data_IF_919574846090
#
_entry.id   IF_919574846090
#
_cell.length_a   1.000
_cell.length_b   1.000
_cell.length_c   1.000
_cell.angle_alpha   90.00
_cell.angle_beta   90.00
_cell.angle_gamma   90.00
#
_symmetry.space_group_name_H-M   'P 1'
#
loop_
_entity.id
_entity.type
_entity.pdbx_description
1 polymer ?
#
# COMPACT_ATOMS: atom_id res chain seq x y z
N UNK A 1 -3.55 64.37 5.86
CA UNK A 1 -2.78 63.15 5.20
C UNK A 1 -2.94 62.09 6.49
N UNK A 2 -3.47 62.28 7.91
CA UNK A 2 -3.72 61.16 8.74
C UNK A 2 -5.00 60.28 8.69
N UNK A 3 -6.02 60.61 8.03
CA UNK A 3 -7.23 60.10 7.41
C UNK A 3 -7.23 59.12 7.15
N UNK A 4 -6.53 59.66 5.56
CA UNK A 4 -6.36 58.31 4.16
C UNK A 4 -5.06 57.27 4.87
N UNK A 5 -4.00 57.59 5.84
CA UNK A 5 -3.33 55.85 6.21
C UNK A 5 -3.96 55.45 7.05
N UNK A 6 -5.18 55.84 7.60
CA UNK A 6 -5.70 54.67 9.02
C UNK A 6 -6.80 54.03 7.61
N UNK A 7 -7.49 54.42 6.71
CA UNK A 7 -8.21 53.97 5.98
C UNK A 7 -7.71 52.88 5.27
N UNK A 8 -6.31 53.42 4.42
CA UNK A 8 -5.14 52.28 3.83
C UNK A 8 -5.10 51.21 4.40
N UNK A 9 -4.60 51.11 5.67
CA UNK A 9 -4.00 50.48 6.46
C UNK A 9 -5.46 49.25 7.15
N UNK A 10 -6.12 49.76 7.02
CA UNK A 10 -7.72 48.58 7.48
C UNK A 10 -7.75 47.83 6.11
N UNK A 11 -8.03 48.51 4.90
CA UNK A 11 -8.14 48.11 3.64
C UNK A 11 -6.97 46.90 3.44
N UNK A 12 -5.90 47.29 3.33
CA UNK A 12 -4.51 46.28 3.65
C UNK A 12 -5.03 45.10 4.98
N UNK A 13 -5.64 44.97 6.18
CA UNK A 13 -6.14 44.51 6.78
C UNK A 13 -7.04 43.23 6.62
N UNK A 14 -7.93 43.77 5.36
CA UNK A 14 -9.26 42.98 5.32
C UNK A 14 -8.82 42.19 4.00
N UNK A 15 -7.87 42.50 3.15
CA UNK A 15 -7.35 41.75 1.61
C UNK A 15 -6.36 40.38 2.46
N UNK A 16 -5.85 40.14 4.01
CA UNK A 16 -5.68 39.11 4.39
C UNK A 16 -6.71 37.73 5.00
N UNK A 17 -8.09 38.14 5.52
CA UNK A 17 -9.10 37.88 5.86
C UNK A 17 -9.80 37.04 5.11
N UNK A 18 -9.61 36.68 3.45
CA UNK A 18 -10.29 36.14 2.81
C UNK A 18 -10.19 34.85 3.36
N UNK A 19 -11.40 33.53 3.22
CA UNK A 19 -11.57 32.56 3.99
C UNK A 19 -10.17 31.83 3.41
N UNK A 20 -9.70 31.01 3.90
CA UNK A 20 -8.46 29.84 3.70
C UNK A 20 -9.61 29.27 2.84
N UNK A 21 -9.87 29.46 1.69
CA UNK A 21 -9.89 28.22 0.54
C UNK A 21 -8.32 27.21 0.82
N UNK A 22 -8.57 26.11 1.97
CA UNK A 22 -8.02 25.01 2.10
C UNK A 22 -8.67 24.96 0.46
N UNK A 23 -7.50 24.52 -0.66
CA UNK A 23 -7.85 23.95 -1.75
C UNK A 23 -8.19 22.47 -1.24
N UNK A 24 -10.04 22.18 -1.53
CA UNK A 24 -10.27 20.56 -1.67
C UNK A 24 -9.32 20.21 -2.50
N UNK A 25 -8.34 19.81 -1.18
CA UNK A 25 -7.26 18.53 -1.48
C UNK A 25 -8.68 18.06 -2.36
N UNK A 26 -8.41 17.91 -4.07
CA UNK A 26 -9.57 17.23 -4.40
C UNK A 26 -9.06 15.89 -4.07
N UNK A 27 -10.15 15.17 -3.54
CA UNK A 27 -10.41 13.61 -2.97
C UNK A 27 -9.19 12.79 -3.89
N UNK A 28 -8.29 13.08 -3.50
CA UNK A 28 -7.18 11.82 -4.25
C UNK A 28 -7.73 10.46 -3.69
N UNK A 29 -8.83 9.90 -4.49
CA UNK A 29 -8.66 8.78 -3.81
C UNK A 29 -7.73 7.98 -3.44
N UNK A 30 -7.43 7.72 -2.31
CA UNK A 30 -6.29 7.60 -1.80
C UNK A 30 -6.14 5.97 -2.22
N UNK A 31 -5.15 5.82 -3.11
CA UNK A 31 -5.01 4.57 -3.64
C UNK A 31 -3.53 3.89 -2.48
N UNK A 32 -4.14 2.62 -2.35
CA UNK A 32 -2.75 1.93 -1.79
C UNK A 32 -2.08 0.86 -2.34
N UNK A 33 -1.26 0.78 -2.44
CA UNK A 33 -0.65 -0.41 -3.16
C UNK A 33 0.50 -0.88 -2.30
N UNK A 34 0.77 -2.58 -2.43
CA UNK A 34 1.68 -3.17 -1.74
C UNK A 34 2.18 -4.74 -2.52
N UNK A 35 3.66 -4.69 -2.62
CA UNK A 35 4.20 -6.40 -2.83
C UNK A 35 4.61 -6.33 -2.06
N UNK A 36 5.29 -7.85 -1.90
CA UNK A 36 6.63 -8.15 -0.98
C UNK A 36 6.50 -9.94 -1.29
N UNK A 37 7.13 -10.58 -0.75
CA UNK A 37 8.07 -11.95 -0.17
C UNK A 37 8.70 -12.25 0.64
N UNK A 38 7.14 -13.42 1.29
CA UNK A 38 7.32 -13.54 2.71
C UNK A 38 7.91 -14.74 2.54
N UNK A 39 8.10 -15.68 4.26
CA UNK A 39 8.35 -17.02 4.29
C UNK A 39 6.94 -17.26 5.03
N UNK A 40 6.27 -18.71 4.81
CA UNK A 40 5.43 -19.15 5.79
C UNK A 40 5.96 -19.52 7.10
N UNK A 41 5.40 -19.62 8.55
CA UNK A 41 6.00 -19.92 9.08
C UNK A 41 5.05 -21.56 9.42
N UNK A 42 5.93 -22.66 9.94
CA UNK A 42 5.69 -24.12 9.51
C UNK A 42 5.47 -24.24 8.27
N UNK A 43 5.92 -24.13 6.95
CA UNK A 43 6.15 -24.06 5.83
C UNK A 43 4.77 -24.87 5.35
N UNK A 44 4.84 -26.27 4.59
CA UNK A 44 4.39 -27.23 4.24
C UNK A 44 3.72 -28.04 5.37
N UNK A 45 3.96 -27.59 6.32
CA UNK A 45 3.23 -28.49 7.85
C UNK A 45 3.98 -29.96 7.80
N UNK A 46 3.23 -30.83 9.15
CA UNK A 46 3.39 -32.20 8.84
C UNK A 46 4.90 -32.54 9.91
N UNK A 47 5.47 -33.52 9.90
CA UNK A 47 6.66 -33.98 10.59
C UNK A 47 7.74 -33.41 10.00
N UNK A 48 8.12 -33.10 8.91
CA UNK A 48 8.98 -32.54 8.09
C UNK A 48 8.68 -31.51 7.28
N UNK A 49 8.09 -30.43 7.68
CA UNK A 49 7.92 -29.08 7.13
C UNK A 49 8.79 -28.68 6.04
N UNK A 50 8.66 -28.35 4.87
CA UNK A 50 9.27 -27.71 3.35
C UNK A 50 9.58 -26.74 3.83
N UNK A 51 9.97 -25.19 3.45
CA UNK A 51 10.38 -24.12 3.17
C UNK A 51 9.11 -23.66 2.59
N UNK A 52 8.74 -22.86 2.91
CA UNK A 52 7.68 -22.02 1.83
C UNK A 52 7.99 -20.21 1.60
N UNK A 53 7.81 -19.95 0.56
CA UNK A 53 8.10 -18.81 0.02
C UNK A 53 6.67 -18.13 -0.59
N UNK A 54 6.04 -16.93 0.01
CA UNK A 54 5.08 -16.55 -0.60
C UNK A 54 5.52 -15.05 -1.04
N UNK A 55 4.69 -15.31 -2.16
CA UNK A 55 5.08 -13.50 -3.17
C UNK A 55 3.81 -12.97 -3.15
N UNK A 56 3.61 -11.77 -2.53
CA UNK A 56 2.26 -11.50 -2.55
C UNK A 56 2.02 -9.87 -3.44
N UNK A 57 1.06 -9.44 -3.65
CA UNK A 57 0.84 -7.78 -4.16
C UNK A 57 -0.68 -7.48 -3.92
N UNK A 58 -0.44 -5.99 -3.76
CA UNK A 58 -2.26 -5.91 -3.29
C UNK A 58 -2.47 -4.34 -4.08
N UNK A 59 -3.43 -4.42 -4.52
CA UNK A 59 -3.80 -2.65 -4.68
C UNK A 59 -5.18 -2.46 -3.99
N UNK A 60 -5.93 -1.52 -3.18
CA UNK A 60 -7.29 -1.15 -3.37
C UNK A 60 -7.48 0.69 -2.87
N UNK A 61 -8.73 1.50 -3.24
CA UNK A 61 -8.67 2.35 -2.93
C UNK A 61 -10.33 2.58 -2.44
N UNK A 62 -10.99 3.56 -2.60
CA UNK A 62 -12.18 3.84 -1.54
C UNK A 62 -13.39 2.90 -2.02
N UNK A 63 -13.02 2.24 -3.37
CA UNK A 63 -14.05 1.61 -3.75
C UNK A 63 -13.65 -0.26 -4.21
N UNK A 64 -12.92 -0.59 -3.16
CA UNK A 64 -12.23 -1.78 -2.89
C UNK A 64 -10.86 -1.94 -3.70
N UNK A 65 -10.61 -3.21 -3.74
CA UNK A 65 -8.84 -3.45 -4.30
C UNK A 65 -9.26 -4.67 -4.85
N UNK A 66 -7.78 -5.29 -5.40
CA UNK A 66 -7.49 -6.75 -5.66
C UNK A 66 -6.19 -6.84 -4.64
N UNK A 67 -6.10 -8.16 -4.47
CA UNK A 67 -4.66 -9.11 -3.88
C UNK A 67 -5.02 -9.95 -4.98
N UNK A 68 -3.47 -10.99 -4.59
CA UNK A 68 -3.07 -11.58 -4.89
C UNK A 68 -1.57 -12.17 -4.10
N UNK A 69 -1.71 -13.86 -3.92
CA UNK A 69 -0.90 -14.70 -2.91
C UNK A 69 -0.12 -15.64 -3.95
N UNK A 70 1.13 -15.67 -3.85
CA UNK A 70 1.47 -17.26 -4.70
C UNK A 70 2.59 -17.68 -3.43
N UNK A 71 2.07 -19.08 -3.49
CA UNK A 71 3.05 -19.82 -2.44
C UNK A 71 3.70 -20.74 -2.97
N UNK A 72 4.98 -20.28 -2.82
CA UNK A 72 5.92 -21.47 -3.94
C UNK A 72 6.77 -22.37 -2.97
N UNK A 73 6.65 -23.68 -3.32
CA UNK A 73 7.78 -24.65 -2.42
C UNK A 73 8.70 -25.20 -3.25
N UNK A 74 9.70 -25.32 -2.53
CA UNK A 74 10.94 -26.45 -3.06
C UNK A 74 11.00 -27.56 -4.07
N UNK A 75 10.98 -28.07 -5.11
CA UNK A 75 10.63 -29.48 -5.94
C UNK A 75 11.39 -30.31 -4.98
N UNK A 76 12.82 -30.32 -4.12
CA UNK A 76 12.80 -31.46 -3.36
C UNK A 76 13.26 -30.89 -2.06
N UNK A 77 12.89 -31.64 -0.98
CA UNK A 77 13.71 -31.48 0.34
C UNK A 77 14.94 -31.10 0.44
N UNK A 78 15.98 -31.64 -0.24
CA UNK A 78 17.33 -31.31 -0.06
C UNK A 78 17.92 -31.79 -1.10
N UNK A 79 19.24 -31.27 -1.26
CA UNK A 79 19.93 -31.65 -2.67
C UNK A 79 19.19 -30.84 -3.99
N UNK A 80 20.02 -31.07 -4.54
CA UNK A 80 19.88 -30.21 -6.28
C UNK A 80 18.20 -30.24 -6.48
N UNK A 81 17.91 -29.08 -6.87
CA UNK A 81 16.62 -28.31 -6.62
C UNK A 81 15.45 -27.85 -5.48
N UNK A 82 16.61 -28.07 -4.06
CA UNK A 82 16.21 -27.81 -2.95
C UNK A 82 15.99 -26.36 -2.58
N UNK A 83 16.63 -25.63 -3.26
CA UNK A 83 16.92 -23.97 -3.79
C UNK A 83 16.14 -23.23 -4.24
N UNK A 84 15.43 -24.22 -5.14
CA UNK A 84 14.65 -23.61 -6.36
C UNK A 84 12.76 -23.67 -5.89
N UNK A 85 12.65 -22.44 -5.16
CA UNK A 85 10.81 -22.50 -4.70
C UNK A 85 10.19 -22.50 -5.98
N UNK A 86 10.10 -23.30 -6.84
CA UNK A 86 9.22 -23.01 -8.55
C UNK A 86 7.48 -23.87 -7.94
N UNK A 87 7.41 -24.77 -7.05
CA UNK A 87 6.37 -25.61 -7.00
C UNK A 87 5.47 -24.80 -6.43
N UNK A 88 4.24 -24.71 -7.39
CA UNK A 88 3.16 -23.78 -6.89
C UNK A 88 2.46 -24.50 -6.06
N UNK A 89 2.26 -24.12 -4.65
CA UNK A 89 1.62 -24.90 -3.36
C UNK A 89 0.10 -24.36 -3.42
N UNK A 90 0.26 -22.72 -3.49
CA UNK A 90 -1.24 -22.75 -3.23
C UNK A 90 -1.43 -20.71 -4.02
N UNK A 91 -2.02 -20.60 -4.57
CA UNK A 91 -2.35 -19.29 -5.64
C UNK A 91 -3.84 -18.69 -5.12
N UNK A 92 -3.70 -17.66 -4.66
CA UNK A 92 -4.81 -16.61 -4.15
C UNK A 92 -5.59 -15.89 -4.79
N UNK A 93 -6.01 -15.18 -5.20
CA UNK A 93 -6.81 -13.77 -5.43
C UNK A 93 -8.08 -13.68 -4.95
N UNK A 94 -8.26 -12.34 -5.17
CA UNK A 94 -9.61 -11.66 -4.46
C UNK A 94 -9.84 -10.13 -4.46
N UNK A 95 -11.04 -9.76 -4.04
CA UNK A 95 -10.98 -8.48 -3.72
C UNK A 95 -10.60 -7.90 -2.06
N UNK A 96 -10.53 -6.58 -1.95
CA UNK A 96 -10.02 -6.27 -0.90
C UNK A 96 -11.09 -5.15 -0.39
#
# INVERSE_FOLDING_TARGET
>A
MRLFGALLALALIASVSGPAAASAEGTSHAQVSGAGRTIIEGGTGGSSPLPVFTVLAFHADAQGGDFECMALAPAAATGDGSGRFEVNAMYVTGNV
#
